data_IF_920854458810
#
_entry.id   IF_920854458810
#
_cell.length_a   1.000
_cell.length_b   1.000
_cell.length_c   1.000
_cell.angle_alpha   90.00
_cell.angle_beta   90.00
_cell.angle_gamma   90.00
#
_symmetry.space_group_name_H-M   'P 1'
#
loop_
_entity.id
_entity.type
_entity.pdbx_description
1 polymer ?
#
# COMPACT_ATOMS: atom_id res chain seq x y z
N UNK A 1 -10.97 -7.16 78.23
CA UNK A 1 -10.42 -6.16 77.76
C UNK A 1 -9.43 -6.36 76.91
N UNK A 2 -10.48 -5.96 75.68
CA UNK A 2 -9.08 -6.07 74.39
C UNK A 2 -9.57 -4.94 73.30
N UNK A 3 -10.25 -3.98 73.78
CA UNK A 3 -10.88 -3.29 72.54
C UNK A 3 -9.59 -2.35 72.13
N UNK A 4 -9.05 -2.23 73.67
CA UNK A 4 -7.71 -0.73 72.91
C UNK A 4 -6.52 -1.00 72.10
N UNK A 5 -6.05 -2.00 72.47
CA UNK A 5 -4.93 -2.73 71.19
C UNK A 5 -5.25 -2.80 70.06
N UNK A 6 -6.66 -3.12 69.80
CA UNK A 6 -6.73 -3.06 68.29
C UNK A 6 -7.01 -1.85 67.74
N UNK A 7 -7.89 -0.85 68.56
CA UNK A 7 -7.53 0.52 67.98
C UNK A 7 -6.35 1.07 67.95
N UNK A 8 -5.53 0.96 68.64
CA UNK A 8 -3.83 1.46 68.70
C UNK A 8 -3.59 0.97 67.50
N UNK A 9 -3.29 -0.57 67.12
CA UNK A 9 -3.12 -0.85 65.93
C UNK A 9 -3.54 -0.42 64.44
N UNK A 10 -4.64 -0.17 64.50
CA UNK A 10 -5.67 0.26 63.15
C UNK A 10 -5.06 1.74 63.17
N UNK A 11 -4.66 2.74 64.16
CA UNK A 11 -4.31 3.98 63.47
C UNK A 11 -2.76 3.56 63.31
N UNK A 12 -2.26 2.63 63.66
CA UNK A 12 -0.51 3.30 63.40
C UNK A 12 -0.56 2.81 62.03
N UNK A 13 -1.47 1.36 61.23
CA UNK A 13 -1.21 1.61 59.67
C UNK A 13 -1.96 2.12 58.97
N UNK A 14 -3.06 3.02 59.72
CA UNK A 14 -3.70 4.23 59.05
C UNK A 14 -2.70 5.19 58.72
N UNK A 15 -1.93 5.40 59.82
CA UNK A 15 -0.58 6.76 59.75
C UNK A 15 0.68 5.77 58.93
N UNK A 16 0.72 4.92 58.54
CA UNK A 16 1.61 4.31 57.91
C UNK A 16 1.49 4.66 56.28
N UNK A 17 0.33 3.99 56.18
CA UNK A 17 -0.28 4.09 54.85
C UNK A 17 -0.44 5.63 54.26
N UNK A 18 -0.85 6.09 55.11
CA UNK A 18 -1.11 7.50 54.95
C UNK A 18 -0.08 8.72 54.84
N UNK A 19 0.99 8.13 55.40
CA UNK A 19 2.50 8.80 55.08
C UNK A 19 3.15 8.09 54.19
N UNK A 20 3.34 6.75 53.73
CA UNK A 20 3.50 6.61 52.64
C UNK A 20 2.95 7.02 51.44
N UNK A 21 1.65 7.34 51.13
CA UNK A 21 0.77 7.92 49.81
C UNK A 21 1.37 8.93 49.70
N UNK A 22 1.28 9.72 51.11
CA UNK A 22 2.00 11.41 50.66
C UNK A 22 4.11 11.24 50.43
N UNK A 23 4.09 10.67 50.96
CA UNK A 23 5.80 10.58 50.33
C UNK A 23 5.93 10.06 48.84
N UNK A 24 4.87 8.76 48.23
CA UNK A 24 4.69 8.26 46.90
C UNK A 24 4.94 9.90 45.63
N UNK A 25 3.55 10.49 46.26
CA UNK A 25 2.94 11.98 45.94
C UNK A 25 3.69 13.06 45.74
N UNK A 26 4.72 13.42 46.54
CA UNK A 26 5.11 14.38 46.64
C UNK A 26 6.79 14.96 46.45
N UNK A 27 7.01 13.67 45.13
CA UNK A 27 7.49 13.86 43.99
C UNK A 27 7.38 14.10 42.89
N UNK A 28 6.61 15.49 43.01
CA UNK A 28 6.52 16.40 41.67
C UNK A 28 7.72 16.81 41.20
N UNK A 29 8.16 15.75 40.33
CA UNK A 29 9.54 15.81 39.30
C UNK A 29 8.88 17.58 39.19
N UNK A 30 10.08 18.63 39.40
CA UNK A 30 10.02 19.53 38.71
C UNK A 30 10.65 18.98 37.50
N UNK A 31 10.01 19.11 36.39
CA UNK A 31 10.29 18.64 35.20
C UNK A 31 10.94 20.18 34.72
N UNK A 32 11.94 20.43 35.26
CA UNK A 32 12.94 21.14 34.38
C UNK A 32 12.60 20.75 32.63
N UNK A 33 11.31 21.27 32.22
CA UNK A 33 11.27 21.37 30.75
C UNK A 33 12.78 21.82 30.38
N UNK A 34 13.13 20.81 29.97
CA UNK A 34 14.47 21.15 28.84
C UNK A 34 13.54 21.35 28.12
N UNK A 35 13.43 22.13 27.45
CA UNK A 35 13.57 22.41 25.96
C UNK A 35 14.38 21.54 25.43
N UNK A 36 14.52 20.35 25.09
CA UNK A 36 15.20 19.77 23.93
C UNK A 36 14.54 20.62 23.22
N UNK A 37 15.66 21.59 22.56
CA UNK A 37 15.79 22.55 21.15
C UNK A 37 15.94 21.51 20.25
N UNK A 38 14.67 21.21 19.71
CA UNK A 38 14.89 20.43 18.85
C UNK A 38 15.32 20.85 17.82
N UNK A 39 16.79 20.77 17.69
CA UNK A 39 17.49 21.31 16.69
C UNK A 39 17.09 20.42 15.43
N UNK A 40 15.90 20.91 14.79
CA UNK A 40 15.84 21.30 13.34
C UNK A 40 16.80 20.69 12.68
N UNK A 41 16.97 19.44 12.26
CA UNK A 41 18.27 19.03 11.73
C UNK A 41 17.88 18.81 10.48
N UNK A 42 18.52 20.27 10.18
CA UNK A 42 17.77 20.59 8.28
C UNK A 42 18.25 19.58 7.56
N UNK A 43 17.57 18.61 7.31
CA UNK A 43 17.63 17.63 6.42
C UNK A 43 18.82 18.22 5.10
N UNK A 44 19.79 18.20 4.96
CA UNK A 44 20.18 18.74 3.39
C UNK A 44 19.25 18.59 2.40
N UNK A 45 18.55 19.77 1.74
CA UNK A 45 17.60 19.46 0.73
C UNK A 45 18.35 18.24 -0.38
N UNK A 46 19.64 18.04 -0.81
CA UNK A 46 19.91 16.84 -1.00
C UNK A 46 20.30 15.42 -0.76
N UNK A 47 20.10 15.41 0.69
CA UNK A 47 19.96 14.15 1.03
C UNK A 47 18.83 13.09 1.31
N UNK A 48 17.62 13.96 0.18
CA UNK A 48 16.14 13.50 -0.24
C UNK A 48 16.25 13.09 -1.58
N UNK A 49 16.69 12.32 -2.43
CA UNK A 49 16.59 11.38 -3.41
C UNK A 49 15.19 10.87 -3.54
N UNK A 50 13.98 12.00 -4.45
CA UNK A 50 12.60 11.42 -4.80
C UNK A 50 13.38 10.99 -6.24
N UNK A 51 13.00 9.19 -6.12
CA UNK A 51 12.83 8.79 -7.27
C UNK A 51 11.24 9.16 -8.12
N UNK A 52 10.99 9.82 -8.50
CA UNK A 52 9.46 9.74 -9.07
C UNK A 52 8.81 8.62 -9.87
N UNK A 53 7.82 8.14 -9.07
CA UNK A 53 7.17 7.03 -9.57
C UNK A 53 6.48 7.71 -10.79
N UNK A 54 6.43 6.75 -12.15
CA UNK A 54 6.40 6.47 -13.24
C UNK A 54 4.74 6.27 -13.60
N UNK A 55 3.91 6.56 -14.32
CA UNK A 55 2.46 5.78 -14.65
C UNK A 55 2.13 5.73 -15.59
N UNK A 56 1.96 4.17 -16.02
CA UNK A 56 1.46 4.06 -17.24
C UNK A 56 -0.10 3.87 -17.02
N UNK A 57 -1.13 4.48 -17.99
CA UNK A 57 -2.03 4.27 -17.95
C UNK A 57 -2.97 4.66 -19.53
N UNK A 58 -3.76 4.14 -18.93
CA UNK A 58 -4.74 4.20 -20.53
C UNK A 58 -6.46 4.43 -20.13
N UNK A 59 -7.34 5.11 -20.66
CA UNK A 59 -8.18 5.47 -20.50
C UNK A 59 -9.87 5.83 -21.56
N UNK A 60 -10.36 5.41 -21.46
CA UNK A 60 -11.70 5.02 -21.96
C UNK A 60 -10.41 4.09 -23.71
N UNK A 61 -9.77 3.13 -23.72
CA UNK A 61 -9.08 2.73 -24.67
C UNK A 61 -10.15 1.51 -25.35
N UNK A 62 -10.42 1.74 -26.69
CA UNK A 62 -11.59 1.15 -26.91
C UNK A 62 -10.61 -0.20 -27.99
N UNK A 63 -11.72 -1.23 -27.79
CA UNK A 63 -10.37 -2.49 -28.39
C UNK A 63 -12.39 -3.76 -29.01
N UNK A 64 -11.93 -3.82 -29.72
CA UNK A 64 -12.92 -5.14 -30.62
C UNK A 64 -12.47 -6.67 -30.54
N UNK A 65 -12.48 -7.66 -30.13
CA UNK A 65 -12.06 -8.97 -30.08
C UNK A 65 -11.40 -9.17 -28.98
N UNK A 66 -10.25 -10.13 -29.39
CA UNK A 66 -9.12 -9.80 -28.41
C UNK A 66 -7.74 -8.87 -28.82
N UNK A 67 -7.47 -7.78 -28.27
CA UNK A 67 -6.36 -7.00 -27.88
C UNK A 67 -5.32 -7.43 -26.79
N UNK A 68 -3.71 -7.45 -27.45
CA UNK A 68 -2.82 -7.43 -26.25
C UNK A 68 -1.89 -5.70 -26.28
N UNK A 69 -1.87 -5.27 -25.47
CA UNK A 69 -1.24 -4.22 -25.29
C UNK A 69 -0.12 -3.71 -24.42
N UNK A 70 1.04 -4.18 -25.10
CA UNK A 70 2.10 -4.07 -24.17
C UNK A 70 2.36 -2.13 -23.76
N UNK A 71 2.65 -2.64 -22.79
CA UNK A 71 3.20 -0.90 -22.11
C UNK A 71 4.59 -0.91 -22.06
N UNK A 72 4.94 0.32 -22.50
CA UNK A 72 6.38 0.62 -22.55
C UNK A 72 7.35 0.51 -21.10
N UNK A 73 7.96 -0.09 -20.39
CA UNK A 73 8.51 0.40 -19.37
C UNK A 73 10.01 1.06 -19.64
N UNK A 74 10.13 2.60 -18.98
CA UNK A 74 10.89 2.97 -19.28
C UNK A 74 12.55 2.87 -18.51
N UNK A 75 12.84 2.18 -18.65
CA UNK A 75 14.09 1.24 -18.06
C UNK A 75 14.04 -0.43 -18.89
N UNK A 76 15.11 -1.39 -18.28
CA UNK A 76 14.96 -2.53 -18.47
C UNK A 76 13.96 -3.09 -17.70
N UNK A 77 13.86 -2.57 -16.68
CA UNK A 77 12.74 -3.38 -15.97
C UNK A 77 11.91 -2.38 -14.88
N UNK A 78 11.10 -3.11 -14.42
CA UNK A 78 10.13 -1.94 -13.36
C UNK A 78 10.00 -2.66 -12.26
N UNK A 79 10.13 -1.81 -11.25
CA UNK A 79 9.93 -2.46 -9.53
C UNK A 79 8.78 -1.44 -9.12
N UNK A 80 8.52 -1.93 -7.66
CA UNK A 80 7.67 -1.13 -6.73
C UNK A 80 6.01 -0.68 -7.28
N UNK A 81 5.62 -1.94 -8.32
CA UNK A 81 4.45 -1.93 -9.09
C UNK A 81 3.25 -1.47 -8.50
N UNK A 82 2.39 -0.34 -8.60
CA UNK A 82 1.20 -0.81 -7.72
C UNK A 82 -0.07 -0.77 -8.86
N UNK A 83 -0.86 -1.33 -9.29
CA UNK A 83 -1.76 -1.61 -9.87
C UNK A 83 -2.92 -0.86 -9.09
N UNK A 84 -3.44 0.79 -9.40
CA UNK A 84 -4.17 1.74 -9.26
C UNK A 84 -5.78 1.47 -9.32
N UNK A 85 -5.57 0.97 -10.82
CA UNK A 85 -7.37 0.94 -11.03
C UNK A 85 -6.86 -0.47 -12.23
N UNK A 86 -7.75 -0.90 -12.47
CA UNK A 86 -8.15 -1.91 -13.69
C UNK A 86 -9.67 -2.02 -14.02
N UNK A 87 -10.31 -1.66 -14.91
CA UNK A 87 -11.36 -1.81 -15.31
C UNK A 87 -11.50 -1.76 -16.56
N UNK A 88 -12.51 -2.87 -17.14
CA UNK A 88 -13.12 -3.43 -18.48
C UNK A 88 -14.57 -3.40 -18.64
N UNK A 89 -15.02 -2.44 -19.76
CA UNK A 89 -16.18 -2.87 -19.72
C UNK A 89 -16.95 -3.36 -21.04
N UNK A 90 -17.73 -3.85 -21.67
CA UNK A 90 -18.39 -4.91 -22.33
C UNK A 90 -18.82 -6.22 -22.48
N UNK A 91 -18.96 -7.00 -23.49
CA UNK A 91 -19.57 -8.47 -22.96
C UNK A 91 -18.18 -9.24 -23.15
N UNK A 92 -18.39 -9.84 -21.97
CA UNK A 92 -17.08 -11.16 -21.60
C UNK A 92 -15.82 -9.74 -21.49
N UNK A 93 -15.91 -8.56 -21.38
CA UNK A 93 -14.97 -8.25 -20.04
C UNK A 93 -14.13 -8.88 -18.86
N UNK A 94 -14.90 -8.97 -18.34
CA UNK A 94 -14.20 -9.85 -16.94
C UNK A 94 -13.47 -10.77 -17.39
N UNK A 95 -13.16 -11.25 -18.61
CA UNK A 95 -11.53 -12.06 -18.99
C UNK A 95 -10.87 -11.32 -19.36
N UNK A 96 -10.31 -9.87 -19.98
CA UNK A 96 -9.55 -9.31 -19.74
C UNK A 96 -9.03 -9.21 -18.51
N UNK A 97 -7.28 -9.03 -18.82
CA UNK A 97 -6.39 -9.08 -17.86
C UNK A 97 -5.36 -8.49 -17.87
N UNK A 98 -4.21 -8.10 -16.88
CA UNK A 98 -3.00 -7.40 -16.77
C UNK A 98 -2.43 -8.30 -16.35
N UNK A 99 -1.14 -8.76 -17.60
CA UNK A 99 -0.02 -9.79 -17.22
C UNK A 99 1.17 -8.85 -16.89
N UNK A 100 1.67 -9.38 -15.78
CA UNK A 100 2.87 -8.77 -15.39
C UNK A 100 3.96 -10.20 -15.63
N UNK A 101 4.88 -10.04 -15.99
CA UNK A 101 5.89 -11.03 -16.32
C UNK A 101 6.83 -10.49 -15.76
N UNK A 102 7.67 -11.39 -14.82
CA UNK A 102 8.84 -11.37 -13.64
C UNK A 102 10.03 -11.44 -13.80
N UNK A 103 11.29 -10.63 -13.86
CA UNK A 103 12.67 -11.12 -14.38
C UNK A 103 12.68 -12.23 -14.10
N UNK A 104 12.37 -13.30 -13.25
CA UNK A 104 12.24 -14.89 -12.78
C UNK A 104 11.39 -15.35 -13.99
N UNK A 105 10.84 -15.16 -14.81
CA UNK A 105 9.49 -15.54 -15.90
C UNK A 105 8.26 -16.12 -15.09
N UNK A 106 7.72 -15.55 -13.83
CA UNK A 106 6.55 -15.96 -13.39
C UNK A 106 5.77 -14.80 -14.38
N UNK A 107 4.38 -15.43 -14.35
CA UNK A 107 3.62 -14.15 -15.16
C UNK A 107 2.26 -14.51 -13.87
N UNK A 108 2.26 -13.16 -13.51
CA UNK A 108 0.67 -12.57 -12.56
C UNK A 108 -0.39 -12.24 -13.02
N UNK A 109 -1.57 -12.41 -13.32
CA UNK A 109 -2.76 -12.18 -13.87
C UNK A 109 -3.20 -11.18 -12.84
N UNK A 110 -3.93 -10.40 -13.54
CA UNK A 110 -4.77 -9.50 -12.71
C UNK A 110 -5.99 -9.10 -13.19
N UNK A 111 -6.93 -9.21 -12.92
CA UNK A 111 -8.48 -9.28 -13.25
C UNK A 111 -8.98 -7.92 -13.21
N UNK A 112 -10.08 -7.58 -13.80
CA UNK A 112 -11.04 -6.25 -14.06
C UNK A 112 -11.63 -6.34 -12.60
N UNK A 113 -11.52 -4.81 -11.90
CA UNK A 113 -12.25 -4.60 -10.54
C UNK A 113 -11.04 -4.69 -9.58
N UNK A 114 -9.68 -4.51 -9.96
CA UNK A 114 -8.62 -4.40 -8.97
C UNK A 114 -8.32 -3.10 -8.80
N UNK A 115 -7.74 -2.87 -7.76
CA UNK A 115 -7.81 -1.39 -7.30
C UNK A 115 -6.35 -1.29 -6.11
N UNK A 116 -5.81 -0.61 -5.94
CA UNK A 116 -4.71 -0.20 -5.63
C UNK A 116 -4.02 -1.64 -4.66
N UNK A 117 -3.69 -2.31 -5.77
CA UNK A 117 -3.23 -3.49 -5.61
C UNK A 117 -1.33 -3.61 -5.78
N UNK A 118 -1.37 -3.71 -4.48
CA UNK A 118 1.17 -3.48 -4.72
C UNK A 118 1.46 -4.72 -4.75
N UNK A 119 2.54 -4.65 -5.19
CA UNK A 119 2.89 -5.73 -5.14
C UNK A 119 4.38 -5.45 -4.72
N UNK A 120 5.13 -6.85 -4.20
CA UNK A 120 6.66 -7.07 -3.23
C UNK A 120 7.56 -6.15 -3.74
N UNK A 121 7.91 -5.11 -3.59
CA UNK A 121 9.07 -4.31 -3.67
C UNK A 121 10.27 -5.07 -4.25
N UNK A 122 10.26 -6.17 -4.15
CA UNK A 122 12.08 -7.03 -4.25
C UNK A 122 11.11 -7.45 -5.71
N UNK A 123 10.31 -7.62 -6.17
CA UNK A 123 9.74 -8.28 -7.32
C UNK A 123 10.20 -7.35 -8.94
N UNK A 124 10.51 -7.46 -9.57
CA UNK A 124 10.54 -6.55 -11.16
C UNK A 124 9.94 -7.21 -12.20
N UNK A 125 9.36 -6.62 -12.73
CA UNK A 125 8.64 -6.84 -13.86
C UNK A 125 9.24 -6.74 -15.05
N UNK A 126 9.77 -7.37 -16.46
CA UNK A 126 10.24 -7.43 -17.37
C UNK A 126 9.04 -7.30 -18.48
N UNK A 127 8.31 -7.36 -18.06
CA UNK A 127 6.94 -6.55 -19.27
C UNK A 127 5.54 -6.86 -18.53
N UNK A 128 4.44 -5.88 -18.70
CA UNK A 128 3.32 -5.39 -18.73
C UNK A 128 2.33 -5.77 -19.79
N UNK A 129 1.55 -6.18 -19.87
CA UNK A 129 0.45 -6.26 -20.85
C UNK A 129 -0.90 -6.59 -20.44
N UNK A 130 -1.47 -5.36 -21.26
CA UNK A 130 -2.89 -5.21 -20.82
C UNK A 130 -3.58 -6.06 -21.76
N UNK A 131 -4.43 -6.89 -21.35
CA UNK A 131 -5.42 -7.47 -22.43
C UNK A 131 -6.81 -7.01 -22.51
N UNK A 132 -7.06 -7.12 -23.42
CA UNK A 132 -8.76 -6.80 -23.47
C UNK A 132 -9.15 -8.09 -24.48
N UNK A 133 -10.41 -8.14 -23.86
CA UNK A 133 -10.95 -9.23 -24.42
C UNK A 133 -12.30 -9.10 -24.40
N UNK A 134 -13.17 -9.24 -25.97
CA UNK A 134 -14.54 -8.60 -25.97
C UNK A 134 -15.68 -9.96 -26.67
N UNK A 135 -15.14 -10.94 -27.14
CA UNK A 135 -15.23 -12.14 -27.90
C UNK A 135 -15.95 -13.13 -27.18
N UNK A 136 -16.70 -13.84 -28.56
CA UNK A 136 -17.79 -14.97 -27.93
C UNK A 136 -17.60 -16.28 -28.16
N UNK A 137 -17.65 -16.84 -27.59
CA UNK A 137 -16.67 -18.19 -27.48
C UNK A 137 -17.43 -19.31 -28.29
N UNK A 138 -18.18 -19.01 -28.85
CA UNK A 138 -18.58 -19.49 -30.22
C UNK A 138 -18.08 -19.45 -31.32
N UNK A 139 -17.56 -21.11 -32.00
CA UNK A 139 -17.00 -20.76 -33.55
C UNK A 139 -17.78 -20.44 -34.62
N UNK A 140 -18.90 -20.57 -34.99
CA UNK A 140 -19.76 -20.39 -36.03
C UNK A 140 -19.87 -18.91 -37.04
N UNK A 141 -20.10 -17.74 -36.01
CA UNK A 141 -20.36 -16.60 -36.91
C UNK A 141 -19.49 -15.51 -36.18
N UNK A 142 -18.87 -14.92 -37.71
CA UNK A 142 -18.44 -13.61 -37.37
C UNK A 142 -17.39 -12.99 -36.85
N UNK A 143 -16.44 -12.25 -36.66
CA UNK A 143 -16.04 -11.62 -35.74
C UNK A 143 -16.91 -10.47 -35.00
N UNK A 144 -17.21 -10.51 -33.49
CA UNK A 144 -18.17 -10.05 -33.45
C UNK A 144 -17.29 -8.50 -33.36
N UNK A 145 -18.13 -7.55 -33.92
CA UNK A 145 -17.48 -6.05 -33.85
C UNK A 145 -18.01 -5.16 -33.04
N UNK A 146 -18.45 -5.53 -31.82
CA UNK A 146 -18.50 -5.06 -30.73
C UNK A 146 -17.37 -4.85 -29.21
N UNK A 147 -17.23 -3.31 -29.50
CA UNK A 147 -16.12 -2.43 -28.90
C UNK A 147 -16.54 -3.10 -27.48
N UNK A 148 -15.63 -3.11 -26.47
CA UNK A 148 -15.04 -3.10 -25.13
C UNK A 148 -13.99 -1.43 -25.09
N UNK A 149 -14.40 -0.91 -23.86
CA UNK A 149 -13.47 -0.33 -23.20
C UNK A 149 -12.59 -0.57 -22.19
N UNK A 150 -10.87 -0.07 -22.54
CA UNK A 150 -10.06 -0.44 -21.03
C UNK A 150 -9.94 1.05 -19.97
N UNK A 151 -9.84 0.78 -19.22
CA UNK A 151 -8.99 1.62 -18.12
C UNK A 151 -8.42 1.24 -17.11
N UNK A 152 -7.16 1.89 -17.11
CA UNK A 152 -6.26 1.39 -16.47
C UNK A 152 -4.86 2.12 -16.03
N UNK A 153 -4.61 1.76 -14.56
CA UNK A 153 -3.28 2.91 -14.49
C UNK A 153 -2.13 2.25 -13.32
N UNK A 154 -1.19 2.13 -13.71
CA UNK A 154 -0.19 1.25 -13.32
C UNK A 154 1.02 2.48 -12.51
N UNK A 155 1.28 2.39 -11.83
CA UNK A 155 2.72 3.03 -10.82
C UNK A 155 3.69 2.39 -10.75
N UNK A 156 4.79 2.85 -11.14
CA UNK A 156 6.13 1.86 -11.18
C UNK A 156 7.17 2.67 -11.09
N UNK A 157 8.59 1.72 -10.45
CA UNK A 157 9.91 2.62 -10.34
C UNK A 157 10.32 1.84 -11.50
N UNK A 158 11.04 2.80 -12.36
CA UNK A 158 12.12 1.96 -13.64
C UNK A 158 13.10 1.94 -12.58
N UNK A 159 13.87 0.63 -13.53
CA UNK A 159 15.43 -0.02 -13.49
C UNK A 159 16.30 0.16 -14.31
N UNK A 160 17.16 0.88 -14.28
CA UNK A 160 18.31 0.77 -15.51
C UNK A 160 19.65 0.01 -15.09
N UNK A 161 19.46 -1.33 -15.46
CA UNK A 161 20.43 -2.37 -15.32
C UNK A 161 21.55 -2.00 -15.85
#
# INVERSE_FOLDING_TARGET
MHWRSFTAGAMVVLLLMAGSYLFIQGQKETSSHSSIEQVETAIPFDAVTITPLRVMYGKDVPFEGKVELRQAIAGKLAQKIIVVNFQATGEHADKSKINIVWENGEVETIYPGTKDRIFPPEKRAAQITVVGYSVRERRIFQDSNRKGNLNWEIHYEPVEL
#
